data_IF_784538018917
#
_entry.id   IF_784538018917
#
_cell.length_a   1.000
_cell.length_b   1.000
_cell.length_c   1.000
_cell.angle_alpha   90.00
_cell.angle_beta   90.00
_cell.angle_gamma   90.00
#
_symmetry.space_group_name_H-M   'P 1'
#
loop_
_entity.id
_entity.type
_entity.pdbx_description
1 polymer ?
#
# COMPACT_ATOMS: atom_id res chain seq x y z
N UNK A 1 -43.75 53.12 0.30
CA UNK A 1 -42.46 52.85 -0.06
C UNK A 1 -42.18 51.49 0.31
N UNK A 2 -42.42 50.28 -0.25
CA UNK A 2 -42.23 49.13 0.15
C UNK A 2 -40.83 48.70 -0.48
N UNK A 3 -40.17 48.32 0.31
CA UNK A 3 -38.27 47.86 0.03
C UNK A 3 -38.57 46.09 -0.20
N UNK A 4 -38.80 46.00 -0.83
CA UNK A 4 -38.75 44.20 -1.44
C UNK A 4 -36.84 44.21 -1.43
N UNK A 5 -36.66 43.60 0.03
CA UNK A 5 -35.38 43.01 -0.35
C UNK A 5 -35.59 42.01 -1.31
N UNK A 6 -34.46 41.99 -2.15
CA UNK A 6 -33.90 40.70 -2.94
C UNK A 6 -33.24 39.67 -2.21
N UNK A 7 -33.87 38.69 -1.72
CA UNK A 7 -33.21 37.36 -1.56
C UNK A 7 -32.22 36.69 -2.22
N UNK A 8 -30.54 37.61 -2.45
CA UNK A 8 -29.67 36.56 -3.12
C UNK A 8 -29.98 35.13 -2.89
N UNK A 9 -30.76 34.47 -3.74
CA UNK A 9 -30.80 33.00 -3.71
C UNK A 9 -29.15 32.62 -3.66
N UNK A 10 -28.06 32.04 -2.33
CA UNK A 10 -27.07 31.31 -2.61
C UNK A 10 -27.59 30.45 -3.84
N UNK A 11 -26.29 30.76 -5.11
CA UNK A 11 -26.59 29.57 -5.98
C UNK A 11 -25.33 27.73 -5.46
N UNK A 12 -26.26 27.33 -5.45
CA UNK A 12 -25.89 25.78 -5.15
C UNK A 12 -24.31 25.35 -5.93
N UNK A 13 -23.54 25.33 -5.32
CA UNK A 13 -22.43 25.24 -6.46
C UNK A 13 -22.76 24.72 -7.36
N UNK A 14 -22.56 24.85 -8.89
CA UNK A 14 -22.55 23.98 -9.75
C UNK A 14 -21.31 22.71 -9.97
N UNK A 15 -22.03 22.06 -10.15
CA UNK A 15 -21.08 20.42 -10.14
C UNK A 15 -20.34 21.05 -10.88
N UNK A 16 -18.90 20.72 -11.36
CA UNK A 16 -17.81 21.04 -12.71
C UNK A 16 -18.14 19.91 -13.34
N UNK A 17 -19.45 19.78 -14.73
CA UNK A 17 -19.72 19.15 -15.74
C UNK A 17 -18.51 18.50 -16.41
N UNK A 18 -18.99 16.85 -17.16
CA UNK A 18 -17.90 16.42 -17.59
C UNK A 18 -16.80 17.21 -18.46
N UNK A 19 -15.33 17.11 -18.43
CA UNK A 19 -14.64 17.81 -18.78
C UNK A 19 -13.49 16.69 -19.46
N UNK A 20 -12.53 17.06 -20.34
CA UNK A 20 -10.94 16.25 -20.89
C UNK A 20 -10.39 16.80 -19.74
N UNK A 21 -9.70 15.11 -19.53
CA UNK A 21 -8.93 14.96 -18.83
C UNK A 21 -7.48 15.59 -18.34
N UNK A 22 -6.89 15.98 -19.90
CA UNK A 22 -6.19 16.61 -20.37
C UNK A 22 -6.08 17.89 -19.56
N UNK A 23 -7.18 18.79 -19.74
CA UNK A 23 -7.56 20.09 -19.01
C UNK A 23 -7.60 20.08 -17.65
N UNK A 24 -8.04 19.28 -16.85
CA UNK A 24 -8.10 18.82 -15.82
C UNK A 24 -6.58 18.42 -14.96
N UNK A 25 -5.67 17.59 -15.55
CA UNK A 25 -3.90 17.56 -15.32
C UNK A 25 -3.27 18.74 -16.04
N UNK A 26 -3.67 19.75 -16.44
CA UNK A 26 -2.96 20.47 -17.54
C UNK A 26 -1.91 19.87 -18.12
N UNK A 27 -1.99 18.39 -18.79
CA UNK A 27 -0.98 18.17 -19.70
C UNK A 27 -1.05 18.17 -20.47
N UNK A 28 0.06 17.94 -21.44
CA UNK A 28 -0.06 18.27 -23.60
C UNK A 28 0.09 16.96 -23.57
N UNK A 29 -0.31 15.58 -22.53
CA UNK A 29 0.33 14.40 -23.13
C UNK A 29 -1.34 14.05 -23.84
N UNK A 30 -1.14 13.44 -25.26
CA UNK A 30 -2.12 12.97 -25.73
C UNK A 30 -3.12 11.95 -25.66
N UNK A 31 -2.57 11.08 -24.55
CA UNK A 31 -3.12 10.10 -23.83
C UNK A 31 -4.51 10.47 -23.09
N UNK A 32 -4.45 11.65 -22.52
CA UNK A 32 -5.25 12.31 -21.54
C UNK A 32 -6.37 12.51 -22.19
N UNK A 33 -6.14 13.21 -23.95
CA UNK A 33 -7.28 13.63 -24.30
C UNK A 33 -7.96 12.65 -24.49
N UNK A 34 -8.16 11.38 -24.64
CA UNK A 34 -9.01 10.39 -24.84
C UNK A 34 -9.98 10.35 -23.45
N UNK A 35 -9.93 11.01 -22.52
CA UNK A 35 -10.23 10.98 -21.35
C UNK A 35 -11.33 11.79 -21.17
N UNK A 36 -12.59 11.18 -20.60
CA UNK A 36 -13.83 12.28 -20.41
C UNK A 36 -13.30 12.09 -18.70
N UNK A 37 -13.49 13.19 -17.87
CA UNK A 37 -13.70 13.01 -15.87
C UNK A 37 -14.59 13.88 -15.79
N UNK A 38 -15.47 12.61 -14.70
CA UNK A 38 -16.37 13.90 -14.21
C UNK A 38 -15.70 13.91 -12.72
N UNK A 39 -16.00 14.80 -11.77
CA UNK A 39 -15.86 14.87 -10.33
C UNK A 39 -16.78 14.56 -9.56
N UNK A 40 -16.71 13.56 -8.61
CA UNK A 40 -17.59 12.87 -7.57
C UNK A 40 -17.65 14.30 -7.03
N UNK A 41 -19.04 14.23 -6.25
CA UNK A 41 -19.70 15.10 -5.49
C UNK A 41 -19.39 14.64 -3.90
N UNK A 42 -18.14 15.13 -3.41
CA UNK A 42 -18.34 15.40 -1.75
C UNK A 42 -17.89 13.48 -1.28
N UNK A 43 -18.95 13.30 -0.43
CA UNK A 43 -18.72 11.53 0.23
C UNK A 43 -19.89 10.87 -0.82
N UNK A 44 -20.74 11.32 -1.91
CA UNK A 44 -21.90 10.67 -1.87
C UNK A 44 -21.57 9.95 -3.67
N UNK A 45 -20.63 10.30 -4.03
CA UNK A 45 -20.77 9.57 -5.85
C UNK A 45 -19.06 9.90 -5.72
N UNK A 46 -18.30 8.72 -6.49
CA UNK A 46 -16.89 8.85 -6.62
C UNK A 46 -16.32 9.50 -7.88
N UNK A 47 -15.26 9.76 -8.59
CA UNK A 47 -14.68 10.54 -9.37
C UNK A 47 -15.29 9.47 -10.46
N UNK A 48 -15.89 9.40 -11.78
CA UNK A 48 -16.28 8.55 -13.36
C UNK A 48 -15.05 9.01 -14.47
N UNK A 49 -14.26 8.18 -14.99
CA UNK A 49 -13.40 8.57 -15.83
C UNK A 49 -14.11 7.15 -17.05
N UNK A 50 -14.54 8.14 -18.16
CA UNK A 50 -14.59 8.05 -19.47
C UNK A 50 -13.22 7.37 -20.44
N UNK A 51 -12.88 6.42 -20.76
CA UNK A 51 -11.98 5.99 -21.77
C UNK A 51 -12.67 6.00 -23.22
N UNK A 52 -12.29 6.64 -24.24
CA UNK A 52 -12.93 7.00 -25.23
C UNK A 52 -11.93 6.06 -26.37
N UNK A 53 -12.36 5.25 -27.34
CA UNK A 53 -11.62 4.31 -27.86
C UNK A 53 -12.89 3.99 -29.47
N UNK A 54 -12.68 3.10 -29.92
CA UNK A 54 -13.68 2.38 -30.73
C UNK A 54 -15.00 1.86 -29.93
N UNK A 55 -15.16 2.02 -29.04
CA UNK A 55 -16.16 2.01 -27.71
C UNK A 55 -15.88 2.72 -26.59
N UNK A 56 -16.81 2.84 -25.73
CA UNK A 56 -16.49 3.58 -24.43
C UNK A 56 -16.30 2.37 -22.91
N UNK A 57 -15.05 2.81 -22.51
CA UNK A 57 -14.90 1.60 -21.64
C UNK A 57 -15.28 3.19 -20.47
N UNK A 58 -16.62 2.72 -18.84
CA UNK A 58 -16.30 3.30 -17.72
C UNK A 58 -15.41 2.97 -16.64
N UNK A 59 -14.55 3.99 -15.97
CA UNK A 59 -13.96 3.64 -14.59
C UNK A 59 -14.86 3.94 -13.42
N UNK A 60 -15.48 3.53 -12.88
CA UNK A 60 -16.07 3.81 -11.66
C UNK A 60 -17.66 4.11 -12.33
N UNK A 61 -19.04 4.33 -11.24
CA UNK A 61 -19.30 4.65 -12.54
C UNK A 61 -20.47 5.92 -11.56
N UNK A 62 -20.12 6.25 -10.25
CA UNK A 62 -21.14 7.04 -9.36
C UNK A 62 -22.19 6.23 -8.79
N UNK A 63 -22.64 7.30 -8.38
CA UNK A 63 -23.90 6.79 -7.03
C UNK A 63 -25.30 7.25 -8.02
N UNK A 64 -25.29 7.90 -8.76
CA UNK A 64 -26.66 7.72 -10.02
C UNK A 64 -26.55 7.81 -11.15
N UNK A 65 -27.29 7.63 -12.06
CA UNK A 65 -27.51 7.79 -13.38
C UNK A 65 -27.79 9.63 -14.39
N UNK A 66 -27.59 10.45 -13.54
CA UNK A 66 -27.96 12.04 -13.77
C UNK A 66 -26.59 12.06 -14.41
N UNK A 67 -25.51 11.60 -14.09
CA UNK A 67 -24.10 11.89 -14.50
C UNK A 67 -23.99 11.74 -16.11
N UNK A 68 -24.53 10.49 -16.05
CA UNK A 68 -24.60 9.89 -17.66
C UNK A 68 -25.30 10.43 -18.49
N UNK A 69 -26.68 11.40 -18.24
CA UNK A 69 -27.47 11.90 -18.54
C UNK A 69 -26.82 13.27 -19.45
N UNK A 70 -25.84 13.64 -18.82
CA UNK A 70 -24.96 14.91 -19.12
C UNK A 70 -23.66 14.47 -20.31
N UNK A 71 -23.17 13.16 -19.90
CA UNK A 71 -22.48 12.49 -20.91
C UNK A 71 -23.14 12.02 -22.14
N UNK A 72 -24.31 11.91 -22.56
CA UNK A 72 -24.64 11.52 -23.29
C UNK A 72 -25.15 12.87 -24.03
N UNK A 73 -25.71 13.83 -23.40
CA UNK A 73 -25.47 15.40 -24.20
C UNK A 73 -24.14 15.58 -25.13
N UNK A 74 -23.26 15.38 -24.84
CA UNK A 74 -22.25 14.89 -25.72
C UNK A 74 -21.98 14.57 -27.01
N UNK A 75 -23.32 13.91 -27.31
CA UNK A 75 -23.48 12.88 -28.29
C UNK A 75 -22.76 11.91 -28.43
N UNK A 76 -22.73 11.25 -27.13
CA UNK A 76 -22.22 10.04 -26.91
C UNK A 76 -23.67 9.08 -26.50
N UNK A 77 -23.28 7.82 -26.81
CA UNK A 77 -24.60 7.09 -27.02
C UNK A 77 -24.42 6.15 -25.46
N UNK A 78 -25.64 5.22 -25.14
CA UNK A 78 -25.36 4.29 -24.25
C UNK A 78 -24.82 3.05 -24.77
N UNK A 79 -25.46 2.89 -26.13
CA UNK A 79 -25.20 1.41 -26.88
C UNK A 79 -23.46 1.30 -27.25
N UNK A 80 -22.64 2.75 -26.76
CA UNK A 80 -21.48 3.07 -27.12
C UNK A 80 -20.75 2.16 -25.97
N UNK A 81 -21.20 1.82 -24.89
CA UNK A 81 -20.24 1.35 -23.55
C UNK A 81 -20.26 -0.09 -23.68
N UNK A 82 -19.11 -0.40 -23.57
CA UNK A 82 -19.11 -1.85 -23.55
C UNK A 82 -18.43 -2.62 -22.34
N UNK A 83 -17.59 -1.79 -21.89
CA UNK A 83 -17.15 -2.12 -20.29
C UNK A 83 -17.04 -0.70 -19.80
N UNK A 84 -17.73 -1.54 -18.28
CA UNK A 84 -17.28 -1.11 -16.93
C UNK A 84 -16.40 -1.66 -16.12
N UNK A 85 -15.41 -0.89 -15.64
CA UNK A 85 -14.60 -1.47 -14.89
C UNK A 85 -14.85 -0.70 -13.13
N UNK A 86 -15.33 -1.61 -12.27
CA UNK A 86 -15.09 -0.91 -10.52
C UNK A 86 -13.94 -1.62 -10.13
N UNK A 87 -13.56 -0.03 -9.60
CA UNK A 87 -12.35 0.15 -8.43
C UNK A 87 -12.72 -0.88 -7.31
N UNK A 88 -13.84 -1.29 -6.84
CA UNK A 88 -14.22 -1.69 -5.58
C UNK A 88 -15.69 -1.54 -5.63
N UNK A 89 -16.35 -2.55 -4.92
CA UNK A 89 -17.79 -2.66 -4.79
C UNK A 89 -18.74 -1.70 -3.94
N UNK A 90 -17.81 -0.51 -3.53
CA UNK A 90 -18.68 0.66 -2.88
C UNK A 90 -20.29 1.09 -3.75
N UNK A 91 -20.85 1.68 -2.95
CA UNK A 91 -22.47 2.07 -3.86
C UNK A 91 -22.12 3.14 -4.41
N UNK A 92 -21.32 4.41 -4.07
CA UNK A 92 -21.06 5.51 -4.79
C UNK A 92 -20.05 5.42 -5.54
N UNK A 93 -19.43 4.19 -5.73
CA UNK A 93 -18.55 3.74 -7.21
C UNK A 93 -19.31 2.94 -8.44
N UNK A 94 -20.61 2.14 -7.89
CA UNK A 94 -21.02 1.16 -8.00
C UNK A 94 -22.44 1.02 -8.81
N UNK A 95 -22.98 1.94 -7.94
CA UNK A 95 -24.79 2.20 -8.68
C UNK A 95 -25.00 2.73 -9.88
N UNK A 96 -23.92 3.92 -9.86
CA UNK A 96 -24.44 4.32 -11.53
C UNK A 96 -24.62 3.14 -12.56
N UNK A 97 -24.01 2.15 -12.60
CA UNK A 97 -23.81 0.90 -13.56
C UNK A 97 -25.09 0.06 -13.41
N UNK A 98 -25.53 0.29 -12.39
CA UNK A 98 -26.85 -0.71 -12.06
C UNK A 98 -28.19 0.47 -12.96
N UNK A 99 -27.98 1.89 -12.42
CA UNK A 99 -28.93 2.25 -12.95
C UNK A 99 -28.79 2.95 -14.45
N UNK A 100 -27.38 2.65 -15.22
CA UNK A 100 -27.52 3.30 -16.30
C UNK A 100 -28.65 1.68 -16.95
N UNK A 101 -28.55 0.14 -16.25
CA UNK A 101 -29.01 -0.80 -17.12
C UNK A 101 -30.72 -0.69 -16.83
N UNK A 102 -31.27 0.28 -15.66
CA UNK A 102 -32.23 0.30 -15.50
C UNK A 102 -32.98 1.14 -16.15
N UNK A 103 -32.34 2.76 -16.67
CA UNK A 103 -33.15 3.76 -17.34
C UNK A 103 -33.02 3.63 -18.78
N UNK A 104 -32.05 3.15 -19.57
CA UNK A 104 -31.80 2.74 -20.43
C UNK A 104 -31.57 1.01 -21.51
N UNK A 105 -32.90 1.33 -21.27
CA UNK A 105 -33.64 -0.30 -22.46
C UNK A 105 -32.47 -0.44 -23.62
N UNK A 106 -32.30 0.48 -24.29
CA UNK A 106 -31.92 0.63 -25.12
C UNK A 106 -30.24 -0.61 -25.30
N UNK A 107 -29.48 0.36 -23.97
CA UNK A 107 -28.37 -0.34 -23.66
C UNK A 107 -28.55 -1.81 -23.19
N UNK A 108 -29.78 -2.01 -22.74
CA UNK A 108 -29.85 -3.78 -22.47
C UNK A 108 -30.05 -4.56 -23.82
N UNK A 109 -31.04 -3.98 -24.89
CA UNK A 109 -31.51 -4.35 -26.47
C UNK A 109 -30.30 -4.23 -26.84
N UNK A 110 -28.84 -3.84 -26.95
CA UNK A 110 -27.67 -4.07 -27.16
C UNK A 110 -26.66 -5.26 -26.48
N UNK A 111 -27.23 -5.83 -25.79
CA UNK A 111 -26.32 -6.90 -24.65
C UNK A 111 -26.11 -6.64 -23.68
N UNK A 112 -26.14 -5.30 -23.44
CA UNK A 112 -25.47 -4.26 -22.05
C UNK A 112 -24.12 -4.08 -22.22
N UNK A 113 -23.12 -3.97 -20.99
CA UNK A 113 -21.74 -3.44 -21.11
C UNK A 113 -21.46 -4.79 -20.21
N UNK A 114 -20.13 -5.17 -20.15
CA UNK A 114 -19.29 -6.14 -19.44
C UNK A 114 -18.78 -5.47 -17.85
N UNK A 115 -19.25 -5.87 -17.46
CA UNK A 115 -18.79 -5.46 -15.63
C UNK A 115 -17.77 -6.25 -15.41
N UNK A 116 -15.96 -5.71 -15.18
CA UNK A 116 -15.35 -6.04 -14.41
C UNK A 116 -14.99 -5.56 -13.42
N UNK A 117 -15.01 -6.60 -12.28
CA UNK A 117 -14.78 -6.59 -11.17
C UNK A 117 -13.65 -7.41 -10.09
N UNK A 118 -13.21 -6.90 -9.27
CA UNK A 118 -12.51 -7.86 -8.71
C UNK A 118 -13.76 -9.38 -7.81
N UNK A 119 -12.68 -10.24 -7.87
CA UNK A 119 -13.81 -11.59 -7.23
C UNK A 119 -14.41 -11.70 -5.82
N UNK A 120 -13.54 -10.68 -5.15
CA UNK A 120 -14.02 -10.83 -3.60
C UNK A 120 -15.36 -9.36 -3.64
N UNK A 121 -15.67 -8.73 -4.51
CA UNK A 121 -16.67 -7.83 -4.69
C UNK A 121 -18.10 -8.39 -4.01
N UNK A 122 -19.15 -7.67 -3.80
CA UNK A 122 -20.44 -7.91 -3.12
C UNK A 122 -20.99 -9.02 -4.23
N UNK A 123 -21.66 -9.60 -3.67
CA UNK A 123 -22.43 -11.04 -5.09
C UNK A 123 -23.68 -10.33 -5.39
N UNK A 124 -24.35 -8.83 -4.79
CA UNK A 124 -25.55 -8.69 -5.14
C UNK A 124 -24.97 -8.04 -5.98
N UNK A 125 -24.33 -6.94 -5.99
CA UNK A 125 -23.51 -6.52 -7.34
C UNK A 125 -23.52 -7.23 -8.86
N UNK A 126 -22.79 -8.35 -8.94
CA UNK A 126 -22.88 -8.97 -9.72
C UNK A 126 -23.81 -9.96 -10.10
N UNK A 127 -25.10 -10.14 -9.41
CA UNK A 127 -26.61 -10.50 -9.47
C UNK A 127 -27.37 -10.03 -9.78
N UNK A 128 -27.40 -8.46 -9.43
CA UNK A 128 -28.45 -7.55 -10.27
C UNK A 128 -27.63 -7.14 -11.40
N UNK A 129 -26.42 -6.93 -11.82
CA UNK A 129 -25.93 -6.57 -13.47
C UNK A 129 -26.65 -7.86 -14.20
N UNK A 130 -25.81 -9.44 -13.89
CA UNK A 130 -26.48 -10.57 -14.50
C UNK A 130 -27.84 -10.45 -14.68
N UNK A 131 -29.08 -10.25 -14.08
CA UNK A 131 -30.25 -10.02 -14.05
C UNK A 131 -31.29 -9.07 -15.60
N UNK A 132 -30.28 -7.95 -15.20
CA UNK A 132 -30.31 -7.37 -16.47
C UNK A 132 -29.79 -7.53 -17.64
N UNK A 133 -29.18 -8.85 -17.84
CA UNK A 133 -28.37 -9.40 -19.00
C UNK A 133 -26.88 -9.03 -19.56
N UNK A 134 -26.22 -8.12 -18.94
CA UNK A 134 -25.12 -7.84 -18.65
C UNK A 134 -24.03 -8.95 -18.36
N UNK A 135 -23.03 -9.13 -19.08
CA UNK A 135 -21.61 -10.06 -18.62
C UNK A 135 -21.04 -9.31 -17.11
N UNK A 136 -20.27 -9.75 -15.88
CA UNK A 136 -19.56 -10.31 -15.28
C UNK A 136 -18.56 -10.54 -15.33
N UNK A 137 -17.29 -9.97 -15.50
CA UNK A 137 -15.93 -10.82 -15.60
C UNK A 137 -15.67 -10.15 -14.31
N UNK A 138 -14.97 -11.67 -13.90
CA UNK A 138 -14.34 -11.55 -12.09
C UNK A 138 -12.55 -11.40 -12.61
N UNK A 139 -12.30 -10.77 -11.83
CA UNK A 139 -10.28 -10.60 -11.64
C UNK A 139 -9.85 -10.84 -10.67
N UNK A 140 -9.01 -10.77 -9.99
CA UNK A 140 -7.88 -11.07 -8.85
C UNK A 140 -6.51 -10.49 -8.90
N UNK A 141 -6.24 -9.79 -9.56
CA UNK A 141 -5.13 -8.77 -9.91
C UNK A 141 -3.85 -10.00 -10.84
N UNK A 142 -3.53 -8.81 -11.84
CA UNK A 142 -2.23 -9.67 -12.39
C UNK A 142 -2.34 -9.82 -13.86
N UNK A 143 -3.67 -9.58 -14.01
CA UNK A 143 -4.20 -9.59 -15.68
C UNK A 143 -3.99 -8.60 -15.92
N UNK A 144 -4.13 -8.56 -17.33
CA UNK A 144 -3.99 -7.20 -18.70
C UNK A 144 -5.29 -6.83 -19.44
N UNK A 145 -6.05 -6.10 -19.33
CA UNK A 145 -7.35 -5.65 -19.50
C UNK A 145 -6.92 -5.03 -20.47
N UNK A 146 -7.54 -5.38 -21.74
CA UNK A 146 -8.03 -4.33 -22.81
C UNK A 146 -9.19 -3.19 -22.59
N UNK A 147 -8.78 -2.42 -22.86
CA UNK A 147 -10.02 -1.12 -22.46
C UNK A 147 -10.09 0.18 -23.09
N UNK A 148 -10.72 0.37 -24.63
CA UNK A 148 -10.83 0.75 -25.89
C UNK A 148 -9.71 1.28 -26.44
N UNK A 149 -8.57 -0.21 -26.83
CA UNK A 149 -7.58 0.12 -27.22
C UNK A 149 -6.14 0.61 -26.21
N UNK A 150 -6.58 0.82 -25.15
CA UNK A 150 -5.19 0.45 -24.68
C UNK A 150 -5.18 -0.63 -23.50
N UNK A 151 -3.61 -0.97 -22.95
CA UNK A 151 -3.46 -1.94 -22.02
C UNK A 151 -3.69 -1.47 -21.05
N UNK A 152 -4.38 -2.39 -19.93
CA UNK A 152 -4.32 -1.67 -18.23
C UNK A 152 -3.65 -3.10 -17.74
N UNK A 153 -2.69 -2.92 -16.67
CA UNK A 153 -2.45 -4.06 -15.73
C UNK A 153 -3.33 -3.65 -14.50
N UNK A 154 -4.30 -4.81 -13.87
CA UNK A 154 -4.73 -5.21 -12.72
C UNK A 154 -4.46 -5.02 -12.29
N UNK A 155 -4.08 -4.55 -10.63
CA UNK A 155 -3.27 -4.29 -9.51
C UNK A 155 -4.13 -5.00 -8.24
N UNK A 156 -4.76 -5.77 -7.43
CA UNK A 156 -5.07 -6.61 -6.45
C UNK A 156 -4.56 -5.15 -5.60
N UNK A 157 -5.30 -4.76 -5.20
CA UNK A 157 -5.12 -3.36 -4.07
C UNK A 157 -6.44 -3.28 -2.48
N UNK A 158 -6.43 -4.42 -2.03
CA UNK A 158 -7.22 -4.35 -0.83
C UNK A 158 -6.67 -3.76 0.43
N UNK A 159 -7.43 -3.18 1.24
CA UNK A 159 -6.85 -2.09 1.97
C UNK A 159 -7.90 -0.98 2.27
N UNK A 160 -8.45 -0.35 2.00
CA UNK A 160 -9.41 0.35 2.32
C UNK A 160 -11.41 0.04 2.01
N UNK A 161 -10.96 -1.27 1.16
CA UNK A 161 -12.03 -2.53 0.85
C UNK A 161 -10.86 -4.00 0.46
N UNK A 162 -11.84 -5.17 0.66
CA UNK A 162 -11.07 -6.49 0.24
C UNK A 162 -11.27 -6.48 -1.21
N UNK A 163 -11.80 -5.90 -1.75
CA UNK A 163 -11.86 -6.00 -3.31
C UNK A 163 -11.36 -4.85 -4.29
N UNK A 164 -10.58 -3.82 -3.65
CA UNK A 164 -9.88 -3.00 -4.31
C UNK A 164 -9.28 -3.34 -5.30
N UNK A 165 -8.91 -2.81 -6.65
CA UNK A 165 -8.48 -2.67 -7.30
C UNK A 165 -8.06 -1.38 -8.13
N UNK A 166 -6.31 -1.24 -8.36
CA UNK A 166 -5.92 -0.44 -9.39
C UNK A 166 -5.73 -0.40 -10.77
N UNK A 167 -5.74 0.22 -11.85
CA UNK A 167 -5.34 0.05 -13.48
C UNK A 167 -4.21 0.73 -13.35
N UNK A 168 -3.71 0.10 -13.86
CA UNK A 168 -1.81 0.93 -14.26
C UNK A 168 -1.53 0.62 -15.59
N UNK A 169 -1.43 1.79 -16.54
CA UNK A 169 -1.11 1.70 -17.56
C UNK A 169 0.81 2.36 -18.07
N UNK A 170 1.57 1.47 -17.66
CA UNK A 170 2.83 1.45 -17.34
C UNK A 170 3.29 2.46 -18.94
N UNK A 171 2.89 2.50 -20.24
CA UNK A 171 3.51 3.50 -20.66
C UNK A 171 3.91 5.10 -20.88
N UNK A 172 2.13 5.44 -20.11
CA UNK A 172 2.01 6.78 -19.21
C UNK A 172 2.54 6.82 -18.20
N UNK A 173 2.38 5.93 -17.23
CA UNK A 173 2.75 6.00 -15.09
C UNK A 173 2.17 6.17 -15.05
N UNK A 174 0.85 6.18 -15.11
CA UNK A 174 -0.77 6.41 -14.63
C UNK A 174 -1.21 5.49 -14.03
N UNK A 175 -1.81 5.97 -12.91
CA UNK A 175 -2.92 4.40 -12.29
C UNK A 175 -4.32 5.27 -11.74
N UNK A 176 -4.96 4.43 -11.78
CA UNK A 176 -6.68 4.46 -11.57
C UNK A 176 -6.23 3.90 -10.24
N UNK A 177 -6.37 4.36 -8.95
CA UNK A 177 -6.50 4.41 -7.36
C UNK A 177 -7.87 3.57 -7.03
N UNK A 178 -9.05 4.24 -7.65
CA UNK A 178 -10.02 4.39 -6.73
C UNK A 178 -9.50 4.72 -5.33
N UNK A 179 -10.37 4.37 -4.13
CA UNK A 179 -10.08 4.95 -2.75
C UNK A 179 -8.77 4.51 -1.74
N UNK A 180 -8.16 3.90 -2.86
CA UNK A 180 -6.78 3.31 -1.96
C UNK A 180 -5.41 4.20 -1.89
N UNK A 181 -5.50 5.56 -2.77
CA UNK A 181 -4.59 7.01 -2.76
C UNK A 181 -5.95 7.62 -2.89
N UNK A 182 -5.94 8.30 -1.82
CA UNK A 182 -6.70 9.83 -2.46
C UNK A 182 -5.38 10.98 -2.00
N UNK A 183 -5.81 12.29 -2.72
CA UNK A 183 -4.12 13.18 -2.94
C UNK A 183 -4.41 13.81 -1.97
N UNK A 184 -5.29 14.64 -1.18
CA UNK A 184 -5.71 15.41 -0.09
C UNK A 184 -5.91 14.23 1.27
N UNK A 185 -6.93 12.99 1.09
CA UNK A 185 -6.87 12.27 2.20
C UNK A 185 -7.06 10.97 2.11
N UNK A 186 -7.03 10.27 2.98
CA UNK A 186 -6.87 8.90 3.59
C UNK A 186 -8.14 8.13 3.69
N UNK A 187 -8.58 7.57 2.67
CA UNK A 187 -9.98 7.01 3.02
C UNK A 187 -9.60 5.35 4.45
N UNK A 188 -10.75 5.58 4.84
CA UNK A 188 -10.55 4.97 6.42
C UNK A 188 -10.67 3.10 5.36
N UNK A 189 -10.14 2.06 6.44
CA UNK A 189 -10.46 0.90 6.13
C UNK A 189 -12.01 0.55 6.27
N UNK A 190 -12.55 0.52 5.00
CA UNK A 190 -14.44 -0.18 6.19
C UNK A 190 -14.24 -1.49 6.10
N UNK A 191 -14.22 -1.94 7.81
CA UNK A 191 -14.42 -3.47 7.99
C UNK A 191 -14.89 -4.26 7.79
N UNK A 192 -16.22 -3.67 7.61
CA UNK A 192 -17.54 -4.64 7.06
C UNK A 192 -17.25 -5.12 5.69
N UNK A 193 -16.39 -3.93 4.77
CA UNK A 193 -16.36 -4.75 3.80
C UNK A 193 -14.45 -5.63 3.71
N UNK A 194 -14.18 -6.01 4.43
CA UNK A 194 -12.71 -6.64 4.72
C UNK A 194 -11.83 -5.48 4.74
N UNK A 195 -11.86 -4.12 4.77
CA UNK A 195 -10.45 -3.28 4.93
C UNK A 195 -9.51 -3.44 5.80
N UNK A 196 -8.77 -3.20 6.07
CA UNK A 196 -7.12 -3.12 7.46
C UNK A 196 -6.91 -2.37 6.53
N UNK A 197 -5.48 -1.86 7.64
CA UNK A 197 -4.30 -1.32 7.65
C UNK A 197 -3.22 -1.75 6.76
N UNK A 198 -3.28 -3.25 7.63
CA UNK A 198 -2.39 -4.17 7.02
C UNK A 198 -2.41 -4.18 5.48
N UNK A 199 -3.46 -4.81 5.14
CA UNK A 199 -3.42 -5.14 3.49
C UNK A 199 -3.35 -3.60 2.98
N UNK A 200 -3.58 -2.34 3.24
CA UNK A 200 -3.07 -0.85 3.10
C UNK A 200 -1.80 -0.96 2.94
N UNK A 201 -0.89 -1.44 3.55
CA UNK A 201 0.69 -1.57 3.70
C UNK A 201 1.40 -2.11 2.19
N UNK A 202 0.67 -3.44 2.51
CA UNK A 202 0.58 -4.25 1.43
C UNK A 202 0.70 -3.57 -0.09
N UNK A 203 -0.76 -3.18 0.15
CA UNK A 203 -0.89 -2.54 -1.56
C UNK A 203 0.07 -1.62 -1.80
N UNK A 204 0.21 -0.02 -0.81
CA UNK A 204 0.90 1.11 -1.45
C UNK A 204 2.26 0.46 -1.70
N UNK A 205 2.78 -0.82 -1.18
CA UNK A 205 4.32 -1.43 -1.44
C UNK A 205 4.44 -1.86 -3.23
N UNK A 206 2.95 -2.52 -3.61
CA UNK A 206 2.66 -2.99 -4.44
C UNK A 206 2.90 -1.68 -5.61
N UNK A 207 2.26 -0.75 -5.75
CA UNK A 207 2.21 0.65 -6.42
C UNK A 207 3.16 1.33 -5.81
N UNK A 208 4.34 1.36 -4.94
CA UNK A 208 5.87 1.53 -4.80
C UNK A 208 6.72 0.95 -5.82
N UNK A 209 6.60 -0.22 -6.05
CA UNK A 209 7.41 -1.04 -6.95
C UNK A 209 7.06 -0.60 -8.33
N UNK A 210 6.47 0.45 -8.61
CA UNK A 210 5.71 0.82 -10.23
C UNK A 210 6.39 2.16 -10.38
N UNK A 211 6.50 2.64 -11.54
CA UNK A 211 6.99 3.81 -11.89
C UNK A 211 5.80 4.77 -12.40
N UNK A 212 5.32 5.08 -11.15
CA UNK A 212 3.40 5.96 -11.11
C UNK A 212 4.38 7.67 -11.18
N UNK A 213 3.80 8.06 -11.98
CA UNK A 213 4.08 9.84 -12.43
C UNK A 213 2.67 10.35 -12.10
N UNK A 214 1.53 9.74 -12.71
CA UNK A 214 0.15 10.00 -12.36
C UNK A 214 -0.72 9.31 -11.85
N UNK A 215 -1.98 9.78 -10.52
CA UNK A 215 -2.72 9.27 -10.16
C UNK A 215 -4.49 9.81 -10.05
N UNK A 216 -5.14 8.59 -10.90
CA UNK A 216 -6.57 9.28 -10.99
C UNK A 216 -7.41 8.14 -9.74
N UNK A 217 -7.70 9.43 -8.47
CA UNK A 217 -7.72 8.69 -7.78
C UNK A 217 -9.84 8.70 -7.92
N UNK A 218 -10.12 7.97 -6.95
CA UNK A 218 -11.54 8.17 -6.80
C UNK A 218 -12.07 8.75 -5.96
N UNK A 219 -11.72 9.83 -5.66
CA UNK A 219 -12.45 11.31 -5.34
C UNK A 219 -11.48 12.27 -5.09
N UNK A 220 -12.10 13.42 -5.08
CA UNK A 220 -10.87 14.49 -4.88
C UNK A 220 -10.34 14.74 -6.47
N UNK A 221 -8.97 15.29 -6.92
CA UNK A 221 -8.36 15.80 -8.13
C UNK A 221 -7.57 15.02 -8.97
N UNK A 222 -7.65 14.50 -9.70
CA UNK A 222 -6.73 14.05 -10.54
C UNK A 222 -5.14 14.23 -9.92
N UNK A 223 -3.88 14.13 -10.10
CA UNK A 223 -2.55 14.65 -9.92
C UNK A 223 -1.67 14.00 -10.86
N UNK A 224 -0.97 15.11 -11.44
CA UNK A 224 0.30 14.69 -12.93
C UNK A 224 1.88 14.95 -11.71
N UNK A 225 2.25 13.91 -13.13
CA UNK A 225 3.59 14.22 -12.21
C UNK A 225 4.17 13.69 -10.61
N UNK A 226 3.54 13.85 -10.04
CA UNK A 226 3.85 13.39 -8.39
C UNK A 226 2.79 12.13 -7.87
N UNK A 227 2.50 11.70 -8.90
CA UNK A 227 2.27 10.60 -8.02
C UNK A 227 2.64 9.59 -6.88
N UNK A 228 3.77 9.28 -7.46
CA UNK A 228 5.46 8.49 -6.02
C UNK A 228 4.77 9.07 -5.24
N UNK A 229 4.85 10.55 -4.90
CA UNK A 229 4.87 10.93 -3.97
C UNK A 229 3.41 11.23 -2.93
N UNK A 230 2.40 11.13 -3.82
CA UNK A 230 1.02 11.07 -2.95
C UNK A 230 0.90 9.84 -2.43
N UNK A 231 1.61 8.59 -3.00
CA UNK A 231 1.48 7.52 -2.72
C UNK A 231 2.66 7.20 -1.43
N UNK A 232 3.45 7.99 -1.59
CA UNK A 232 4.68 8.02 -0.06
C UNK A 232 4.14 8.52 0.98
N UNK A 233 3.14 9.70 0.68
CA UNK A 233 2.33 10.34 1.64
C UNK A 233 1.29 9.69 2.13
N UNK A 234 0.77 8.78 1.30
CA UNK A 234 -0.75 7.86 2.09
C UNK A 234 0.05 6.86 2.55
N UNK A 235 1.17 6.13 2.18
CA UNK A 235 2.03 4.89 3.22
C UNK A 235 2.43 5.42 4.12
N UNK A 236 3.17 7.09 4.48
CA UNK A 236 3.57 7.47 5.78
C UNK A 236 2.05 7.37 6.67
N UNK A 237 1.13 8.14 6.26
CA UNK A 237 -0.14 8.28 6.72
C UNK A 237 -0.55 7.00 7.50
N UNK A 238 -0.78 5.95 6.55
CA UNK A 238 -1.05 4.19 7.01
C UNK A 238 -0.27 3.98 8.23
N UNK A 239 0.94 4.23 7.99
CA UNK A 239 2.53 3.78 9.43
C UNK A 239 1.38 4.34 10.38
N UNK A 240 1.68 5.68 10.24
CA UNK A 240 0.62 6.64 11.48
C UNK A 240 -0.22 6.27 12.82
N UNK A 241 -1.17 5.72 11.68
CA UNK A 241 -2.60 5.22 12.49
C UNK A 241 -1.77 3.79 12.87
N UNK A 242 -0.85 2.86 12.16
CA UNK A 242 -0.83 1.58 12.39
C UNK A 242 -0.04 1.52 14.30
N UNK A 243 0.56 2.69 14.07
CA UNK A 243 1.11 3.09 15.39
C UNK A 243 0.25 3.86 16.67
N UNK A 244 -1.02 4.07 16.07
CA UNK A 244 -1.66 5.40 17.16
C UNK A 244 -1.06 6.14 17.27
N UNK A 245 -0.43 7.52 16.41
CA UNK A 245 0.21 8.46 16.40
C UNK A 245 -1.08 9.50 16.04
N UNK A 246 -1.27 10.03 16.61
CA UNK A 246 -2.37 11.61 16.51
C UNK A 246 -1.46 12.55 16.61
N UNK A 247 -1.45 12.61 15.16
CA UNK A 247 -0.01 13.92 14.18
C UNK A 247 1.11 13.22 14.31
N UNK A 248 2.08 14.29 14.18
CA UNK A 248 3.46 14.25 13.67
C UNK A 248 4.50 13.86 14.85
N UNK A 249 4.77 12.61 14.79
CA UNK A 249 5.81 11.74 15.80
C UNK A 249 6.89 11.47 15.00
N UNK A 250 8.67 12.27 15.56
CA UNK A 250 9.85 11.71 15.31
C UNK A 250 9.97 11.23 14.49
N UNK A 251 10.28 10.75 13.68
CA UNK A 251 10.77 9.58 12.11
C UNK A 251 11.06 8.18 13.50
N UNK A 252 12.37 8.69 14.31
CA UNK A 252 12.63 7.46 15.03
C UNK A 252 12.35 6.57 15.84
N UNK A 253 10.92 7.32 16.72
CA UNK A 253 9.90 6.82 17.59
C UNK A 253 8.43 6.13 16.58
N UNK A 254 8.57 6.54 15.53
CA UNK A 254 8.06 6.00 14.26
C UNK A 254 8.13 4.21 14.23
N UNK A 255 9.71 4.63 13.72
CA UNK A 255 10.39 3.62 13.20
C UNK A 255 10.73 2.32 14.04
N UNK A 256 11.06 2.92 16.00
CA UNK A 256 11.08 2.11 17.13
C UNK A 256 9.69 1.64 16.68
N UNK A 257 8.58 2.22 16.99
CA UNK A 257 6.91 1.41 17.22
C UNK A 257 6.69 0.52 16.22
N UNK A 258 7.13 0.57 14.55
CA UNK A 258 7.50 -0.18 13.70
C UNK A 258 8.09 -1.58 14.17
N UNK A 259 9.52 -1.35 14.28
CA UNK A 259 10.27 -2.38 14.03
C UNK A 259 9.36 -3.20 15.54
N UNK A 260 9.04 -2.84 16.97
CA UNK A 260 8.27 -3.58 17.72
C UNK A 260 7.57 -4.14 17.50
N UNK A 261 6.46 -4.25 16.46
CA UNK A 261 5.30 -4.68 16.09
C UNK A 261 5.64 -5.93 14.78
N UNK A 262 7.30 -5.75 14.39
CA UNK A 262 8.00 -7.24 13.05
C UNK A 262 7.46 -6.07 11.64
N UNK A 263 7.45 -4.85 11.67
CA UNK A 263 7.16 -4.38 10.74
C UNK A 263 8.33 -3.25 10.22
N UNK A 264 9.11 -4.37 9.67
CA UNK A 264 10.75 -3.77 9.71
C UNK A 264 11.39 -2.83 8.16
N UNK A 265 10.38 -3.37 7.35
CA UNK A 265 10.58 -2.37 6.06
C UNK A 265 10.12 -0.73 5.88
N UNK A 266 8.86 -0.96 7.11
CA UNK A 266 8.43 0.13 7.44
C UNK A 266 9.08 0.90 8.61
N UNK A 267 9.57 0.30 9.08
CA UNK A 267 10.86 0.76 10.39
C UNK A 267 12.52 1.47 8.89
N UNK A 268 12.26 0.67 8.55
CA UNK A 268 13.38 0.87 7.69
C UNK A 268 13.12 2.25 6.76
N UNK A 269 11.77 2.43 6.35
CA UNK A 269 11.88 3.74 5.87
C UNK A 269 11.59 4.67 6.43
N UNK A 270 11.29 5.11 8.23
CA UNK A 270 11.01 6.02 8.69
C UNK A 270 12.71 6.08 8.95
N UNK A 271 13.47 5.22 9.11
CA UNK A 271 14.91 5.69 9.71
C UNK A 271 14.95 6.11 8.44
N UNK A 272 15.24 5.88 7.29
CA UNK A 272 15.91 6.76 6.08
C UNK A 272 15.35 8.44 6.01
N UNK A 273 13.75 8.59 6.34
CA UNK A 273 12.97 9.83 6.96
C UNK A 273 13.67 10.56 7.38
N UNK A 274 14.59 10.13 8.93
CA UNK A 274 15.11 10.94 9.73
C UNK A 274 16.67 10.94 9.47
N UNK A 275 16.96 9.91 8.58
CA UNK A 275 18.69 10.09 8.40
C UNK A 275 18.78 11.05 7.11
N UNK A 276 17.60 11.33 6.15
CA UNK A 276 17.44 12.04 5.33
C UNK A 276 17.31 13.95 5.70
N UNK A 277 17.18 14.07 7.15
CA UNK A 277 16.82 15.26 7.88
C UNK A 277 18.68 15.57 9.07
N UNK A 278 18.62 14.01 9.45
CA UNK A 278 19.80 14.03 10.33
C UNK A 278 20.77 13.11 9.66
N UNK A 279 21.53 12.88 8.96
CA UNK A 279 22.24 11.64 8.27
C UNK A 279 23.49 11.19 9.18
N UNK A 280 23.37 11.51 11.07
CA UNK A 280 24.42 11.23 11.82
C UNK A 280 23.57 10.99 12.65
N UNK A 281 22.30 10.86 13.08
CA UNK A 281 21.72 10.55 13.97
C UNK A 281 22.17 8.99 14.30
N UNK A 282 22.65 8.64 15.16
CA UNK A 282 23.31 7.31 15.57
C UNK A 282 22.29 6.39 16.02
N UNK A 283 21.07 6.72 16.67
CA UNK A 283 19.87 5.84 17.31
C UNK A 283 19.16 5.42 15.65
N UNK A 284 19.19 6.37 14.69
CA UNK A 284 18.61 6.08 13.24
C UNK A 284 19.39 4.60 12.60
N UNK A 285 20.73 5.00 12.89
CA UNK A 285 21.52 4.11 12.22
C UNK A 285 22.12 2.70 12.87
N UNK A 286 21.54 2.94 14.11
CA UNK A 286 21.80 1.93 14.90
C UNK A 286 20.64 0.92 14.82
N UNK A 287 19.59 1.23 14.77
CA UNK A 287 18.16 0.78 14.43
C UNK A 287 17.92 0.10 12.89
N UNK A 288 18.36 0.98 12.10
CA UNK A 288 18.55 0.95 10.27
C UNK A 288 19.38 -0.67 10.59
N UNK A 289 20.32 -1.08 10.67
CA UNK A 289 21.18 -1.74 10.84
C UNK A 289 20.95 -3.26 11.78
N UNK A 290 20.01 -2.90 12.50
CA UNK A 290 19.11 -4.51 13.70
C UNK A 290 18.03 -4.48 12.72
N UNK A 291 17.28 -3.68 12.12
CA UNK A 291 16.07 -4.07 10.67
C UNK A 291 16.69 -4.67 10.00
N UNK A 292 17.51 -4.00 9.40
CA UNK A 292 18.58 -4.80 8.17
C UNK A 292 19.04 -6.42 8.47
N UNK A 293 19.40 -6.74 9.80
CA UNK A 293 19.51 -7.93 10.37
C UNK A 293 18.41 -8.74 10.48
N UNK A 294 17.13 -8.40 11.11
CA UNK A 294 16.49 -9.19 10.97
C UNK A 294 15.59 -9.69 9.89
N UNK A 295 15.95 -8.22 8.51
CA UNK A 295 15.45 -9.06 7.07
C UNK A 295 16.36 -9.46 6.63
N UNK A 296 17.44 -10.30 7.14
CA UNK A 296 18.50 -10.89 6.33
C UNK A 296 19.17 -10.35 5.52
N UNK A 297 19.33 -9.00 5.24
CA UNK A 297 20.07 -7.79 4.12
C UNK A 297 20.98 -7.49 5.18
N UNK A 298 21.98 -8.65 5.04
CA UNK A 298 23.37 -9.02 5.92
C UNK A 298 24.42 -8.01 5.26
N UNK A 299 24.58 -7.62 4.25
CA UNK A 299 25.32 -7.00 3.89
C UNK A 299 25.36 -5.71 3.54
N UNK A 300 23.98 -5.81 3.67
CA UNK A 300 23.70 -4.27 3.55
C UNK A 300 23.68 -3.43 5.58
N UNK A 301 23.43 -4.13 6.05
CA UNK A 301 23.25 -4.68 7.83
C UNK A 301 25.42 -3.97 7.89
N UNK A 302 26.01 -4.39 7.50
CA UNK A 302 27.50 -4.45 7.62
C UNK A 302 27.88 -3.21 7.61
N UNK A 303 27.90 -2.57 6.50
CA UNK A 303 27.78 -1.13 5.65
C UNK A 303 27.41 -0.52 6.79
N UNK A 304 26.14 -0.08 7.80
CA UNK A 304 25.53 0.49 8.13
C UNK A 304 26.07 0.81 9.54
N UNK A 305 26.80 -0.52 10.03
CA UNK A 305 27.41 -0.66 11.30
C UNK A 305 29.00 -0.21 10.96
N UNK A 306 29.51 -0.21 9.99
CA UNK A 306 30.86 -0.12 9.60
C UNK A 306 30.99 1.43 9.36
N UNK A 307 30.06 2.06 9.30
CA UNK A 307 29.92 3.46 9.09
C UNK A 307 29.60 4.27 10.69
N UNK A 308 29.10 3.53 10.94
CA UNK A 308 28.98 3.96 13.00
C UNK A 308 30.49 3.72 13.18
N UNK A 309 31.39 2.71 13.18
CA UNK A 309 32.28 2.24 13.89
C UNK A 309 33.65 2.80 13.10
N UNK A 310 33.26 3.44 12.09
CA UNK A 310 34.48 4.69 10.91
C UNK A 310 34.07 5.55 11.89
N UNK A 311 33.51 6.17 12.59
CA UNK A 311 33.11 7.40 14.39
C UNK A 311 33.35 6.87 15.27
N UNK A 312 33.17 6.09 15.42
CA UNK A 312 33.03 5.29 16.94
C UNK A 312 33.75 4.09 17.09
N UNK A 313 35.12 3.44 16.86
CA UNK A 313 35.17 2.19 16.95
C UNK A 313 34.90 0.93 18.28
N UNK A 314 34.59 2.18 18.96
CA UNK A 314 34.21 1.37 20.56
C UNK A 314 32.89 1.22 20.66
N UNK A 315 32.33 1.10 19.68
CA UNK A 315 30.68 0.93 19.72
C UNK A 315 30.03 -0.12 20.05
N UNK A 316 29.73 -0.81 21.47
CA UNK A 316 28.94 -1.79 21.34
C UNK A 316 28.29 -2.27 20.78
N UNK A 317 27.19 -1.78 20.69
CA UNK A 317 25.78 -1.88 19.91
C UNK A 317 26.44 -2.41 18.56
N UNK A 318 27.26 -1.43 17.50
CA UNK A 318 27.76 -1.33 16.17
C UNK A 318 28.62 -2.43 16.05
N UNK A 319 29.29 -2.71 17.10
CA UNK A 319 30.21 -4.33 16.80
C UNK A 319 29.25 -5.79 16.96
N UNK A 320 28.35 -5.46 17.93
CA UNK A 320 27.41 -6.43 18.13
C UNK A 320 26.98 -6.99 17.02
N UNK A 321 26.17 -5.75 16.26
CA UNK A 321 25.13 -5.80 14.76
C UNK A 321 25.98 -6.03 14.59
N UNK A 322 27.20 -5.89 13.57
CA UNK A 322 27.92 -6.35 12.88
C UNK A 322 28.23 -7.86 12.90
N UNK A 323 28.76 -8.13 13.79
CA UNK A 323 28.93 -9.39 14.31
C UNK A 323 27.97 -10.10 14.00
N UNK A 324 26.44 -10.01 13.63
CA UNK A 324 25.34 -11.06 13.54
C UNK A 324 25.61 -10.55 12.58
N UNK A 325 25.01 -9.61 11.89
CA UNK A 325 25.02 -9.77 10.17
C UNK A 325 26.74 -10.68 9.43
N UNK A 326 27.84 -10.42 10.01
CA UNK A 326 28.54 -11.72 9.96
C UNK A 326 28.25 -13.20 9.94
N UNK A 327 27.55 -13.51 10.85
CA UNK A 327 26.97 -14.60 11.43
C UNK A 327 26.01 -15.13 10.52
N UNK A 328 24.83 -14.49 10.07
CA UNK A 328 23.75 -14.28 8.83
C UNK A 328 24.67 -14.81 7.71
N UNK A 329 26.06 -14.02 7.03
CA UNK A 329 26.48 -14.48 5.89
C UNK A 329 27.26 -15.81 6.13
N UNK A 330 27.28 -16.43 7.41
CA UNK A 330 27.69 -17.62 7.83
C UNK A 330 29.15 -17.80 7.67
N UNK A 331 29.95 -16.52 7.99
CA UNK A 331 31.30 -15.90 8.68
C UNK A 331 31.42 -15.79 10.09
N UNK A 332 31.22 -17.38 10.56
CA UNK A 332 31.22 -17.54 12.17
C UNK A 332 32.87 -16.65 13.14
N UNK A 333 33.99 -17.38 12.17
CA UNK A 333 35.23 -17.30 12.71
C UNK A 333 35.57 -15.43 12.61
N UNK A 334 35.25 -15.01 11.66
CA UNK A 334 35.15 -13.77 12.07
C UNK A 334 34.00 -13.00 12.55
N UNK A 335 33.07 -13.05 12.70
CA UNK A 335 31.95 -12.12 13.88
C UNK A 335 32.26 -12.62 15.35
N UNK A 336 33.65 -13.62 15.56
CA UNK A 336 34.20 -13.91 16.98
C UNK A 336 34.59 -12.65 17.33
N UNK A 337 35.79 -12.32 16.63
CA UNK A 337 36.75 -11.33 16.79
C UNK A 337 35.89 -9.47 17.18
N UNK A 338 34.67 -9.75 16.66
CA UNK A 338 33.77 -8.09 16.64
C UNK A 338 33.34 -8.69 17.89
N UNK A 339 32.45 -9.71 18.52
CA UNK A 339 32.10 -10.25 19.89
C UNK A 339 33.12 -9.76 20.88
N UNK A 340 34.29 -10.45 20.89
CA UNK A 340 35.65 -10.30 21.82
C UNK A 340 35.51 -8.72 21.64
N UNK A 341 35.87 -8.08 21.10
CA UNK A 341 35.83 -6.68 20.82
C UNK A 341 34.97 -5.96 21.89
N UNK A 342 33.61 -6.25 21.78
CA UNK A 342 32.06 -5.97 21.95
C UNK A 342 32.69 -5.86 23.54
N UNK A 343 32.72 -7.25 24.22
CA UNK A 343 32.98 -7.49 25.53
C UNK A 343 34.28 -7.31 26.55
N UNK A 344 34.74 -7.16 25.56
CA UNK A 344 36.38 -6.31 26.02
C UNK A 344 36.20 -4.75 26.53
N UNK A 345 34.92 -4.07 25.98
CA UNK A 345 34.47 -2.89 26.45
C UNK A 345 33.48 -3.23 27.27
N UNK A 346 32.57 -3.79 27.08
CA UNK A 346 31.50 -4.24 28.28
C UNK A 346 31.35 -5.51 28.30
N UNK A 347 31.81 -6.22 29.52
CA UNK A 347 31.89 -7.57 29.90
C UNK A 347 30.31 -8.55 30.26
N UNK A 348 29.83 -7.72 30.25
CA UNK A 348 27.91 -7.86 30.17
C UNK A 348 26.95 -7.88 29.50
N UNK A 349 27.46 -7.26 28.44
CA UNK A 349 27.15 -7.39 26.73
C UNK A 349 25.83 -9.12 26.41
N UNK A 350 24.68 -8.99 27.33
CA UNK A 350 24.24 -10.57 26.97
C UNK A 350 24.14 -10.90 25.56
N UNK A 351 23.71 -10.31 24.67
CA UNK A 351 23.46 -10.23 23.54
C UNK A 351 24.64 -11.34 22.84
N UNK A 352 25.95 -10.17 23.25
CA UNK A 352 27.46 -10.48 22.33
C UNK A 352 27.17 -11.98 22.96
N UNK A 353 27.31 -12.09 24.41
CA UNK A 353 27.61 -13.54 24.86
C UNK A 353 27.18 -14.69 24.13
N UNK A 354 25.62 -14.00 24.07
CA UNK A 354 24.65 -15.22 23.84
C UNK A 354 25.38 -15.36 22.03
N UNK A 355 25.40 -14.33 20.93
CA UNK A 355 25.55 -14.57 19.56
C UNK A 355 27.23 -15.22 19.58
N UNK A 356 27.99 -15.11 20.63
CA UNK A 356 29.32 -15.40 20.45
C UNK A 356 29.23 -17.29 20.74
N UNK A 357 28.67 -17.63 21.65
CA UNK A 357 28.51 -19.08 21.78
C UNK A 357 27.78 -19.66 20.91
N UNK A 358 26.74 -18.70 20.06
CA UNK A 358 26.30 -19.14 18.46
C UNK A 358 27.14 -19.51 17.46
N UNK A 359 27.82 -18.60 17.76
CA UNK A 359 29.07 -18.56 16.19
C UNK A 359 30.10 -19.82 16.45
N UNK A 360 30.75 -19.54 17.85
CA UNK A 360 31.52 -21.05 18.24
C UNK A 360 30.73 -22.53 17.87
N UNK A 361 29.56 -22.22 18.58
CA UNK A 361 28.86 -23.44 18.17
C UNK A 361 28.52 -23.84 16.64
N UNK A 362 28.50 -22.97 15.68
CA UNK A 362 28.34 -23.01 14.34
C UNK A 362 29.55 -23.30 13.98
N UNK A 363 30.69 -22.79 14.20
CA UNK A 363 31.83 -22.95 13.95
C UNK A 363 32.95 -24.31 14.23
N UNK A 364 31.85 -25.13 14.65
CA UNK A 364 32.64 -26.65 15.40
C UNK A 364 33.26 -26.42 16.54
N UNK A 365 33.16 -25.58 17.34
CA UNK A 365 33.42 -25.18 18.79
C UNK A 365 32.58 -25.19 20.05
N UNK A 366 31.98 -26.35 19.72
CA UNK A 366 30.95 -26.42 21.08
C UNK A 366 31.33 -26.66 22.08
N UNK A 367 32.40 -27.17 22.56
CA UNK A 367 32.90 -27.19 23.86
C UNK A 367 33.26 -25.72 24.65
N UNK A 368 33.43 -25.47 23.26
CA UNK A 368 33.97 -23.37 24.00
C UNK A 368 32.59 -22.67 24.20
N UNK A 369 31.91 -23.07 23.22
CA UNK A 369 30.21 -22.33 23.29
C UNK A 369 29.67 -22.49 24.46
N UNK A 370 29.65 -23.71 25.50
CA UNK A 370 29.06 -24.28 26.53
C UNK A 370 29.83 -23.83 27.62
N UNK A 371 30.74 -23.42 27.72
CA UNK A 371 31.71 -22.03 28.72
C UNK A 371 31.37 -20.84 28.89
N UNK A 372 30.32 -20.32 27.62
CA UNK A 372 29.66 -19.17 27.92
C UNK A 372 28.18 -19.46 28.80
N UNK A 373 28.40 -19.02 29.80
CA UNK A 373 26.69 -19.42 30.93
C UNK A 373 25.71 -18.22 30.28
N UNK A 374 25.76 -17.55 29.30
CA UNK A 374 24.95 -16.94 29.01
C UNK A 374 24.06 -17.69 27.89
N UNK A 375 25.17 -18.40 26.69
CA UNK A 375 24.75 -19.18 25.67
C UNK A 375 24.42 -20.52 25.90
N UNK A 376 25.42 -21.26 27.41
CA UNK A 376 24.44 -22.29 27.92
C UNK A 376 22.66 -22.29 27.99
N UNK A 377 22.54 -21.33 29.02
CA UNK A 377 21.49 -21.07 29.52
C UNK A 377 20.38 -20.94 28.23
N UNK A 378 20.50 -19.91 27.54
CA UNK A 378 19.38 -19.78 26.08
C UNK A 378 19.58 -21.01 25.11
N UNK A 379 20.65 -21.87 25.26
CA UNK A 379 20.32 -23.00 24.36
C UNK A 379 19.59 -24.12 25.01
N UNK A 380 19.88 -24.25 26.06
CA UNK A 380 19.14 -25.42 27.19
C UNK A 380 17.44 -25.12 27.14
N UNK A 381 17.33 -23.59 27.21
CA UNK A 381 16.01 -23.29 27.12
C UNK A 381 15.15 -23.73 26.68
N UNK A 382 15.95 -23.05 24.95
CA UNK A 382 15.18 -23.70 24.07
C UNK A 382 15.28 -24.94 23.47
N UNK A 383 16.10 -25.57 23.58
CA UNK A 383 16.09 -27.34 23.50
C UNK A 383 14.85 -27.75 24.55
N UNK A 384 14.50 -27.43 25.49
CA UNK A 384 13.85 -28.35 26.43
C UNK A 384 12.37 -27.84 26.21
N UNK A 385 12.07 -26.53 25.50
CA UNK A 385 10.95 -25.85 24.98
C UNK A 385 10.24 -26.57 23.62
N UNK A 386 11.67 -27.26 22.81
CA UNK A 386 11.41 -27.68 21.63
C UNK A 386 10.78 -29.36 21.62
N UNK A 387 11.43 -29.92 22.96
CA UNK A 387 11.05 -31.20 23.36
C UNK A 387 9.75 -31.29 23.86
N UNK A 388 9.46 -30.37 25.14
CA UNK A 388 7.89 -30.33 25.35
C UNK A 388 6.92 -30.30 24.45
N UNK A 389 7.09 -29.22 23.07
CA UNK A 389 6.28 -28.85 22.19
C UNK A 389 6.32 -30.19 21.08
N UNK A 390 7.03 -31.44 21.16
CA UNK A 390 7.03 -32.99 20.93
C UNK A 390 6.36 -33.83 21.26
N UNK A 391 6.19 -33.68 22.76
CA UNK A 391 5.81 -34.49 23.51
C UNK A 391 4.15 -33.95 24.04
N UNK A 392 4.17 -33.43 23.97
CA UNK A 392 2.61 -32.48 23.93
C UNK A 392 1.67 -31.61 22.65
N UNK A 393 1.50 -32.25 21.57
CA UNK A 393 0.99 -32.05 20.71
C UNK A 393 -0.07 -31.20 21.24
N UNK A 394 -1.12 -31.32 21.91
CA UNK A 394 -2.54 -31.04 22.40
C UNK A 394 -2.62 -29.77 22.71
N UNK A 395 -1.61 -28.94 22.82
CA UNK A 395 -1.56 -27.19 22.96
C UNK A 395 -1.29 -26.66 21.57
N UNK A 396 -1.69 -27.03 20.55
CA UNK A 396 -2.45 -26.03 19.73
C UNK A 396 -2.58 -24.99 19.54
N UNK A 397 -3.08 -23.68 19.90
CA UNK A 397 -3.99 -23.02 20.12
C UNK A 397 -4.41 -22.72 18.76
N UNK A 398 -5.34 -22.18 18.17
CA UNK A 398 -5.57 -21.57 16.63
C UNK A 398 -5.27 -20.64 16.75
N UNK A 399 -4.14 -20.12 16.03
CA UNK A 399 -3.51 -18.98 15.08
C UNK A 399 -5.13 -18.02 15.70
N UNK A 400 -5.65 -16.96 16.00
CA UNK A 400 -6.50 -16.06 15.73
C UNK A 400 -6.37 -14.88 14.53
#
# INVERSE_FOLDING_TARGET
MSNRGEVEQEREPQHPGWQPLAKVLKSPTPFFERFLFLQGYEEFSSNIYVIMGDYLTIVDSGNDYTAFMDLFRLNLKPEDIKKIVLTHGHLDHAMGAVELLRSYPSLREAGGFELIIHEAAPPQLKEVVQEFGSRVTQVRGGETLELSGLEWEVIHTPGHTIDGICLYHAPTKTVITGDIVLPEAMAAPDIYAGGSLDHYLFSLKALLRRDIENVLPGHGLPVALSGRRVIEETYEGVMMKIIGAEGQIPWIEGATALAQRGLLEEALFCCEKEMGRNPENVRALELKGSCLNDLGRNTEAIEVFDGILARRGDHVFALTGRACALMGLGRYEESLSYFDHALEIDANVREALIYKGMALYLSGKPEEAMEIEAFRTEFVGRLKGELRRKTDPAKEEPAA
#
